data_IF_981160487719
#
_entry.id   IF_981160487719
#
_cell.length_a   1.000
_cell.length_b   1.000
_cell.length_c   1.000
_cell.angle_alpha   90.00
_cell.angle_beta   90.00
_cell.angle_gamma   90.00
#
_symmetry.space_group_name_H-M   'P 1'
#
loop_
_entity.id
_entity.type
_entity.pdbx_description
1 polymer ?
#
# COMPACT_ATOMS: atom_id res chain seq x y z
N UNK A 1 19.66 -16.44 -7.10
CA UNK A 1 20.66 -15.59 -8.21
C UNK A 1 19.71 -15.59 -9.48
N UNK A 2 18.61 -16.35 -9.86
CA UNK A 2 17.69 -16.55 -10.63
C UNK A 2 16.84 -15.44 -10.48
N UNK A 3 16.31 -14.74 -9.36
CA UNK A 3 15.34 -13.37 -9.12
C UNK A 3 16.08 -12.34 -9.97
N UNK A 4 17.41 -12.34 -9.38
CA UNK A 4 18.26 -10.85 -10.16
C UNK A 4 18.60 -10.86 -11.71
N UNK A 5 18.44 -11.90 -12.40
CA UNK A 5 18.13 -12.21 -13.38
C UNK A 5 17.33 -11.76 -13.89
N UNK A 6 16.04 -12.64 -13.64
CA UNK A 6 15.00 -12.22 -14.08
C UNK A 6 14.69 -10.79 -14.17
N UNK A 7 14.64 -9.90 -12.55
CA UNK A 7 14.24 -8.80 -12.88
C UNK A 7 15.17 -7.81 -13.64
N UNK A 8 16.91 -8.12 -13.52
CA UNK A 8 17.88 -7.64 -14.89
C UNK A 8 17.06 -8.01 -16.22
N UNK A 9 16.29 -9.26 -16.62
CA UNK A 9 16.01 -9.10 -17.81
C UNK A 9 14.49 -7.96 -18.63
N UNK A 10 13.72 -7.50 -17.23
CA UNK A 10 12.90 -6.72 -17.47
C UNK A 10 13.52 -5.13 -17.32
N UNK A 11 13.98 -5.00 -16.58
CA UNK A 11 14.70 -3.42 -16.20
C UNK A 11 15.81 -3.22 -16.76
N UNK A 12 17.08 -4.13 -17.59
CA UNK A 12 18.28 -4.09 -17.47
C UNK A 12 18.11 -2.98 -19.29
N UNK A 13 17.48 -2.80 -19.92
CA UNK A 13 17.27 -1.46 -21.10
C UNK A 13 17.02 -0.11 -20.35
N UNK A 14 16.01 0.15 -19.05
CA UNK A 14 15.99 1.35 -18.14
C UNK A 14 16.77 1.89 -18.44
N UNK A 15 16.79 3.24 -18.68
CA UNK A 15 18.34 4.00 -18.57
C UNK A 15 18.05 5.17 -17.82
N UNK A 16 16.46 5.73 -17.86
CA UNK A 16 16.32 7.14 -17.14
C UNK A 16 14.93 6.82 -16.27
N UNK A 17 14.79 7.24 -14.89
CA UNK A 17 13.13 7.25 -14.58
C UNK A 17 12.34 8.32 -14.85
N UNK A 18 11.71 7.58 -15.53
CA UNK A 18 10.67 8.86 -16.22
C UNK A 18 9.34 9.43 -15.52
N UNK A 19 9.65 9.64 -13.64
CA UNK A 19 9.40 10.23 -12.57
C UNK A 19 9.98 11.55 -12.82
N UNK A 20 11.50 11.34 -13.23
CA UNK A 20 11.98 12.86 -13.17
C UNK A 20 11.46 13.82 -14.10
N UNK A 21 11.08 13.61 -15.10
CA UNK A 21 10.26 13.84 -16.56
C UNK A 21 8.83 14.55 -15.76
N UNK A 22 8.43 13.53 -15.38
CA UNK A 22 6.84 14.17 -14.78
C UNK A 22 6.42 15.03 -14.09
N UNK A 23 5.80 16.27 -14.58
CA UNK A 23 4.92 17.32 -13.66
C UNK A 23 3.73 17.03 -12.86
N UNK A 24 4.32 17.20 -11.38
CA UNK A 24 3.56 16.40 -10.44
C UNK A 24 2.02 17.27 -10.41
N UNK A 25 2.02 18.69 -11.08
CA UNK A 25 1.10 19.19 -10.80
C UNK A 25 0.02 19.22 -11.81
N UNK A 26 0.17 18.06 -12.87
CA UNK A 26 -0.46 17.81 -13.82
C UNK A 26 -1.40 16.29 -13.87
N UNK A 27 -2.39 16.42 -12.95
CA UNK A 27 -2.97 15.01 -12.51
C UNK A 27 -3.48 14.31 -13.35
N UNK A 28 -3.33 14.65 -14.71
CA UNK A 28 -4.12 13.69 -16.34
C UNK A 28 -2.15 12.45 -16.17
N UNK A 29 -1.12 13.99 -16.40
CA UNK A 29 0.12 13.29 -16.91
C UNK A 29 0.19 12.54 -15.54
N UNK A 30 0.26 12.42 -14.56
CA UNK A 30 0.71 11.44 -13.21
C UNK A 30 -0.75 10.26 -13.69
N UNK A 31 -1.62 10.59 -13.76
CA UNK A 31 -2.78 9.14 -14.33
C UNK A 31 -2.37 8.52 -15.26
N UNK A 32 -1.93 9.00 -16.16
CA UNK A 32 -1.07 8.27 -17.43
C UNK A 32 0.40 7.94 -16.95
N UNK A 33 1.02 7.82 -16.19
CA UNK A 33 1.94 7.39 -15.56
C UNK A 33 1.84 5.86 -14.80
N UNK A 34 0.63 6.14 -13.86
CA UNK A 34 0.58 5.24 -13.06
C UNK A 34 -0.24 3.98 -14.16
N UNK A 35 -1.00 4.23 -14.78
CA UNK A 35 -1.36 3.53 -15.82
C UNK A 35 -0.32 2.99 -17.17
N UNK A 36 0.91 3.31 -17.28
CA UNK A 36 1.62 2.83 -18.03
C UNK A 36 2.67 2.03 -17.50
N UNK A 37 3.76 1.40 -18.46
CA UNK A 37 4.72 0.44 -18.03
C UNK A 37 6.04 0.65 -18.88
N UNK A 38 7.34 0.04 -17.97
CA UNK A 38 8.76 0.63 -19.12
C UNK A 38 9.26 -0.71 -19.18
N UNK A 39 7.97 -1.97 -18.95
CA UNK A 39 8.36 -3.59 -19.27
C UNK A 39 7.29 -3.91 -19.38
N UNK A 40 7.10 -5.36 -19.93
CA UNK A 40 6.19 -6.06 -20.61
C UNK A 40 5.58 -6.68 -19.29
N UNK A 41 4.56 -7.34 -19.53
CA UNK A 41 4.22 -8.26 -18.49
C UNK A 41 4.56 -9.48 -18.40
N UNK A 42 5.23 -10.37 -17.37
CA UNK A 42 5.99 -11.49 -17.14
C UNK A 42 5.32 -12.80 -17.56
N UNK A 43 6.52 -13.48 -17.70
CA UNK A 43 5.37 -14.96 -17.51
C UNK A 43 5.22 -15.08 -15.97
N UNK A 44 3.89 -16.38 -16.28
CA UNK A 44 3.71 -16.60 -14.92
C UNK A 44 4.81 -17.40 -14.00
N UNK A 45 5.44 -18.08 -14.35
CA UNK A 45 6.88 -18.67 -14.42
C UNK A 45 7.82 -17.87 -13.24
N UNK A 46 8.06 -17.00 -14.47
CA UNK A 46 9.36 -15.99 -13.67
C UNK A 46 8.32 -14.95 -12.57
N UNK A 47 6.84 -14.83 -12.57
CA UNK A 47 6.08 -14.39 -11.59
C UNK A 47 6.36 -15.35 -10.14
N UNK A 48 6.15 -16.20 -10.10
CA UNK A 48 6.33 -17.50 -9.42
C UNK A 48 7.06 -17.41 -8.92
N UNK A 49 8.65 -17.57 -9.38
CA UNK A 49 10.13 -17.93 -9.42
C UNK A 49 9.91 -16.63 -8.27
N UNK A 50 9.65 -15.23 -8.56
CA UNK A 50 9.97 -14.06 -8.11
C UNK A 50 9.30 -13.84 -6.17
N UNK A 51 7.67 -14.73 -6.55
CA UNK A 51 7.59 -14.59 -5.46
C UNK A 51 7.71 -15.69 -4.13
N UNK A 52 8.23 -16.47 -4.91
CA UNK A 52 9.28 -17.37 -3.36
C UNK A 52 10.20 -16.52 -2.74
N UNK A 53 11.02 -15.84 -3.48
CA UNK A 53 12.07 -15.32 -3.25
C UNK A 53 11.38 -13.82 -2.24
N UNK A 54 10.55 -13.17 -3.10
CA UNK A 54 9.74 -11.91 -2.81
C UNK A 54 8.70 -11.36 -2.70
N UNK A 55 7.61 -11.95 -1.67
CA UNK A 55 6.26 -11.14 -3.01
C UNK A 55 6.14 -10.08 -3.43
N UNK A 56 7.14 -8.94 -3.11
CA UNK A 56 7.15 -6.99 -3.37
C UNK A 56 8.04 -7.73 -4.48
N UNK A 57 8.24 -8.06 -4.73
CA UNK A 57 9.29 -8.29 -6.13
C UNK A 57 8.24 -8.66 -7.35
N UNK A 58 7.62 -9.78 -6.77
CA UNK A 58 6.44 -10.27 -7.59
C UNK A 58 5.43 -9.63 -8.01
N UNK A 59 4.85 -8.53 -6.71
CA UNK A 59 3.91 -7.64 -6.93
C UNK A 59 4.24 -6.19 -7.88
N UNK A 60 5.95 -6.24 -7.52
CA UNK A 60 6.21 -4.97 -8.71
C UNK A 60 6.64 -5.20 -9.89
N UNK A 61 6.80 -6.78 -9.94
CA UNK A 61 7.22 -7.07 -11.86
C UNK A 61 5.74 -7.19 -12.33
N UNK A 62 4.60 -7.37 -12.06
CA UNK A 62 3.20 -7.35 -12.27
C UNK A 62 2.36 -6.51 -12.34
N UNK A 63 2.69 -5.20 -11.30
CA UNK A 63 1.96 -4.33 -11.09
C UNK A 63 2.60 -2.48 -11.50
N UNK A 64 3.78 -2.66 -11.99
CA UNK A 64 4.48 -2.12 -12.51
C UNK A 64 4.25 -0.35 -11.55
N UNK A 65 3.85 0.26 -11.93
CA UNK A 65 3.65 1.72 -11.77
C UNK A 65 2.28 1.89 -10.60
N UNK A 66 1.22 0.83 -10.66
CA UNK A 66 -0.01 0.71 -10.68
C UNK A 66 0.05 1.27 -8.99
N UNK A 67 -0.97 1.99 -8.35
CA UNK A 67 -0.46 2.42 -7.37
C UNK A 67 -1.55 1.35 -6.35
N UNK A 68 -0.25 0.84 -5.05
CA UNK A 68 -0.47 -0.11 -4.66
C UNK A 68 -1.34 0.31 -3.46
N UNK A 69 -1.22 1.38 -2.80
CA UNK A 69 -2.66 1.31 -1.42
C UNK A 69 -2.94 3.29 -2.20
N UNK A 70 -3.95 3.57 -1.21
CA UNK A 70 -4.01 5.24 -1.12
C UNK A 70 -4.16 5.19 1.00
N UNK A 71 -3.66 6.04 1.35
CA UNK A 71 -4.24 6.15 3.30
C UNK A 71 -5.74 7.10 3.02
N UNK A 72 -6.59 6.41 3.82
CA UNK A 72 -7.43 7.76 4.36
C UNK A 72 -7.20 8.27 6.03
N UNK A 73 -6.91 9.38 5.90
CA UNK A 73 -6.77 10.36 7.42
C UNK A 73 -7.99 10.45 8.20
N UNK A 74 -8.19 9.03 8.99
CA UNK A 74 -9.13 9.33 9.72
C UNK A 74 -9.87 9.81 10.51
N UNK A 75 -8.46 10.69 11.47
CA UNK A 75 -9.00 11.72 12.12
C UNK A 75 -9.31 13.37 11.57
N UNK A 76 -9.59 13.27 10.33
CA UNK A 76 -10.46 13.93 9.62
C UNK A 76 -11.77 13.65 9.30
N UNK A 77 -12.26 12.66 9.71
CA UNK A 77 -13.76 11.87 9.67
C UNK A 77 -14.62 12.63 10.72
N UNK A 78 -15.87 11.92 10.38
CA UNK A 78 -16.90 12.90 11.30
C UNK A 78 -16.77 11.62 12.62
N UNK A 79 -17.00 12.13 14.07
CA UNK A 79 -17.47 11.36 15.30
C UNK A 79 -18.08 10.37 15.06
N UNK A 80 -17.31 9.46 15.49
CA UNK A 80 -17.87 7.77 15.55
C UNK A 80 -16.89 6.99 14.51
N UNK A 81 -16.33 7.90 13.27
CA UNK A 81 -15.16 7.23 12.68
C UNK A 81 -13.67 7.82 12.52
N UNK A 82 -13.78 9.27 13.58
CA UNK A 82 -12.78 9.78 13.77
C UNK A 82 -11.21 9.11 14.74
N UNK A 83 -11.28 7.72 15.14
CA UNK A 83 -10.44 7.22 15.23
C UNK A 83 -10.24 5.88 15.13
N UNK A 84 -8.77 5.40 14.94
CA UNK A 84 -8.73 4.25 14.22
C UNK A 84 -9.24 3.02 14.82
N UNK A 85 -9.42 2.91 15.93
CA UNK A 85 -10.22 2.12 16.44
C UNK A 85 -11.55 1.72 16.61
N UNK A 86 -12.31 2.54 16.44
CA UNK A 86 -14.10 3.20 15.82
C UNK A 86 -13.94 2.84 14.41
N UNK A 87 -13.14 3.24 13.83
CA UNK A 87 -12.98 3.01 11.87
C UNK A 87 -13.07 1.79 11.72
N UNK A 88 -11.85 0.54 12.51
CA UNK A 88 -11.76 -0.66 12.08
C UNK A 88 -12.89 -1.37 12.60
N UNK A 89 -13.47 -1.29 13.56
CA UNK A 89 -14.84 -2.04 14.41
C UNK A 89 -15.85 -1.63 12.74
N UNK A 90 -16.15 -0.21 12.70
CA UNK A 90 -16.81 -0.09 11.04
C UNK A 90 -16.69 -0.38 9.91
N UNK A 91 -15.32 -0.28 9.71
CA UNK A 91 -14.53 -1.75 8.28
C UNK A 91 -15.22 -3.62 8.62
N UNK A 92 -14.87 -3.97 9.71
CA UNK A 92 -15.06 -5.39 10.33
C UNK A 92 -16.65 -5.42 10.31
N UNK A 93 -17.18 -4.55 10.70
CA UNK A 93 -18.86 -4.76 10.67
C UNK A 93 -19.42 -4.94 9.11
N UNK A 94 -18.79 -4.13 8.30
CA UNK A 94 -19.13 -4.19 6.85
C UNK A 94 -18.38 -5.27 5.95
N UNK A 95 -17.99 -5.91 6.53
CA UNK A 95 -17.16 -7.43 5.63
C UNK A 95 -16.01 -7.20 5.51
N UNK A 96 -15.16 -6.11 5.74
CA UNK A 96 -13.98 -5.82 5.36
C UNK A 96 -12.89 -6.53 6.15
N UNK A 97 -12.02 -7.62 5.68
CA UNK A 97 -10.93 -7.90 6.46
C UNK A 97 -9.61 -7.33 6.50
N UNK A 98 -9.44 -6.91 7.60
CA UNK A 98 -8.24 -6.24 8.54
C UNK A 98 -6.89 -6.86 8.06
N UNK A 99 -5.74 -6.27 7.66
CA UNK A 99 -4.14 -7.16 7.71
C UNK A 99 -4.10 -7.18 9.26
N UNK A 100 -3.38 -8.00 9.71
CA UNK A 100 -3.41 -8.49 11.64
C UNK A 100 -1.82 -8.70 11.42
N UNK A 101 -0.96 -8.39 10.71
CA UNK A 101 0.31 -8.87 10.74
C UNK A 101 0.61 -7.96 11.78
N UNK A 102 1.57 -8.22 12.85
CA UNK A 102 1.90 -7.37 13.77
C UNK A 102 0.53 -6.68 14.48
N UNK A 103 -0.13 -7.14 15.00
CA UNK A 103 -1.94 -6.80 15.23
C UNK A 103 -2.45 -5.75 13.84
N UNK A 104 -3.90 -5.41 14.24
CA UNK A 104 -4.36 -4.95 13.29
C UNK A 104 -4.22 -3.72 13.47
N UNK A 105 -4.02 -3.09 14.24
CA UNK A 105 -3.45 -1.41 14.66
C UNK A 105 -1.70 -1.16 14.69
N UNK A 106 -1.20 -0.92 13.87
CA UNK A 106 0.76 -0.72 13.88
C UNK A 106 0.78 0.56 14.55
N UNK A 107 1.67 0.88 15.53
CA UNK A 107 0.94 1.73 16.30
C UNK A 107 2.94 1.97 16.44
N UNK A 108 3.49 3.38 16.26
CA UNK A 108 4.90 3.67 15.80
C UNK A 108 5.30 4.12 17.74
N UNK A 109 6.44 4.20 17.85
CA UNK A 109 7.16 3.82 19.04
C UNK A 109 6.76 5.14 19.81
N UNK A 110 6.03 6.28 19.59
CA UNK A 110 6.04 7.69 19.99
C UNK A 110 4.26 7.26 20.45
N UNK A 111 3.71 6.65 19.82
CA UNK A 111 2.40 6.50 19.98
C UNK A 111 1.59 7.31 18.86
N UNK A 112 1.93 8.33 18.46
CA UNK A 112 1.31 9.25 17.85
C UNK A 112 0.80 9.43 16.49
N UNK A 113 1.60 7.88 15.58
CA UNK A 113 1.07 7.41 14.21
C UNK A 113 0.21 6.44 14.79
N UNK A 114 -0.85 5.86 14.25
CA UNK A 114 -1.69 4.69 14.03
C UNK A 114 -1.71 4.14 13.04
N UNK A 115 -2.23 3.02 12.59
CA UNK A 115 -2.45 2.78 10.67
C UNK A 115 -2.91 1.31 11.00
N UNK A 116 -3.75 0.73 9.78
CA UNK A 116 -4.12 -0.67 9.81
C UNK A 116 -4.20 0.08 8.33
N UNK A 117 -4.71 -1.62 7.90
CA UNK A 117 -4.92 -1.43 6.07
C UNK A 117 -5.96 -2.81 6.10
N UNK A 118 -6.77 -2.63 4.52
CA UNK A 118 -7.65 -4.10 4.45
C UNK A 118 -6.58 -4.96 4.27
N UNK A 119 -7.10 -6.12 4.13
CA UNK A 119 -5.96 -7.29 2.78
C UNK A 119 -6.44 -6.63 1.78
N UNK A 120 -5.63 -6.77 0.56
CA UNK A 120 -5.52 -7.52 -0.76
C UNK A 120 -6.32 -8.47 -1.46
N UNK A 121 -7.15 -7.58 -2.47
CA UNK A 121 -8.20 -8.50 -2.60
C UNK A 121 -7.45 -8.83 -4.14
N UNK A 122 -7.61 -10.57 -4.55
CA UNK A 122 -7.29 -11.26 -5.23
C UNK A 122 -7.92 -10.93 -6.39
N UNK A 123 -7.32 -10.26 -7.70
CA UNK A 123 -7.64 -10.37 -9.26
C UNK A 123 -7.24 -10.95 -9.80
N UNK A 124 -7.84 -11.23 -11.34
CA UNK A 124 -7.42 -12.04 -12.40
C UNK A 124 -6.16 -11.28 -13.30
N UNK A 125 -4.91 -11.84 -13.47
CA UNK A 125 -4.21 -11.16 -13.46
C UNK A 125 -3.78 -12.08 -15.21
N UNK A 126 -3.35 -11.75 -16.18
CA UNK A 126 -3.48 -12.27 -17.49
C UNK A 126 -1.59 -11.75 -17.87
N UNK A 127 -1.18 -13.09 -17.91
CA UNK A 127 0.73 -12.73 -17.94
C UNK A 127 1.04 -13.35 -19.22
N UNK A 128 2.22 -13.06 -19.83
CA UNK A 128 2.35 -13.01 -21.03
C UNK A 128 2.20 -14.79 -21.30
N UNK A 129 1.89 -15.11 -22.75
CA UNK A 129 1.27 -15.96 -23.15
C UNK A 129 0.00 -16.73 -22.76
N UNK A 130 -0.94 -15.55 -22.38
CA UNK A 130 -2.42 -15.52 -22.05
C UNK A 130 -2.81 -16.48 -20.79
N UNK A 131 -1.72 -17.31 -20.13
CA UNK A 131 -2.11 -17.71 -18.61
C UNK A 131 -2.90 -16.97 -17.73
N UNK A 132 -3.49 -17.66 -17.60
CA UNK A 132 -4.72 -16.68 -16.04
C UNK A 132 -4.35 -17.24 -14.76
N UNK A 133 -3.97 -15.99 -13.92
CA UNK A 133 -3.58 -16.45 -12.01
C UNK A 133 -4.65 -15.28 -11.49
N UNK A 134 -4.68 -15.65 -10.17
CA UNK A 134 -5.46 -14.69 -9.09
C UNK A 134 -4.39 -14.18 -8.51
N UNK A 135 -3.67 -13.11 -8.55
CA UNK A 135 -2.88 -12.04 -7.37
C UNK A 135 -3.45 -11.25 -6.85
N UNK A 136 -2.74 -10.63 -5.68
CA UNK A 136 -2.62 -9.89 -4.98
C UNK A 136 -2.78 -8.57 -5.72
N UNK A 137 -4.26 -7.89 -5.43
CA UNK A 137 -3.72 -6.22 -5.84
C UNK A 137 -3.82 -5.44 -4.71
N UNK A 138 -4.35 -3.85 -5.30
CA UNK A 138 -4.30 -2.90 -3.87
C UNK A 138 -4.90 -3.27 -2.53
N UNK A 139 -4.42 -2.55 -1.68
CA UNK A 139 -5.49 -2.69 -0.23
C UNK A 139 -5.46 -1.10 -0.23
N UNK A 140 -6.36 -0.73 0.66
CA UNK A 140 -6.48 0.69 1.69
C UNK A 140 -5.88 0.60 2.91
N UNK A 141 -5.29 1.85 3.02
CA UNK A 141 -4.82 2.18 4.72
C UNK A 141 -5.82 3.03 5.15
N UNK A 142 -5.48 2.67 6.45
CA UNK A 142 -6.08 3.79 7.30
C UNK A 142 -5.19 4.25 8.25
N UNK A 143 -4.60 5.74 8.25
CA UNK A 143 -3.87 6.00 9.77
C UNK A 143 -4.58 7.51 10.52
N UNK A 144 -4.39 7.56 11.49
CA UNK A 144 -4.83 8.31 12.82
C UNK A 144 -3.51 8.97 13.35
N UNK A 145 -3.34 9.91 13.12
CA UNK A 145 -1.75 11.19 13.29
C UNK A 145 -2.37 11.89 14.67
N UNK A 146 -2.13 11.54 16.07
CA UNK A 146 -2.12 12.26 17.32
C UNK A 146 -1.75 13.51 16.97
N UNK A 147 -2.15 14.72 17.54
CA UNK A 147 -1.50 15.96 17.95
C UNK A 147 -0.49 15.73 18.97
N UNK A 148 0.19 16.21 18.55
CA UNK A 148 2.10 16.66 19.01
C UNK A 148 1.66 17.00 20.69
N UNK A 149 2.41 16.18 21.57
CA UNK A 149 2.16 17.03 23.01
C UNK A 149 2.20 18.89 22.95
N UNK A 150 3.09 19.44 22.67
CA UNK A 150 2.58 20.82 22.63
C UNK A 150 1.62 21.29 22.14
N UNK A 151 0.77 20.92 21.51
CA UNK A 151 -0.03 21.48 21.14
C UNK A 151 -1.18 20.85 21.56
N UNK A 152 -1.45 19.74 22.40
CA UNK A 152 -2.76 19.02 23.66
C UNK A 152 -3.77 19.62 23.80
N UNK A 153 -3.08 21.40 24.10
CA UNK A 153 -4.37 22.20 24.77
C UNK A 153 -5.00 23.12 23.56
N UNK A 154 -5.00 22.77 22.65
CA UNK A 154 -5.83 23.49 21.10
C UNK A 154 -6.85 23.00 20.86
N UNK A 155 -7.91 23.68 21.16
CA UNK A 155 -8.98 23.32 20.44
C UNK A 155 -9.09 22.74 19.40
N UNK A 156 -10.21 21.71 19.66
CA UNK A 156 -10.48 20.72 18.12
C UNK A 156 -10.37 21.34 16.96
N UNK A 157 -11.08 22.70 16.81
CA UNK A 157 -11.56 23.24 15.94
C UNK A 157 -10.86 24.10 15.12
N UNK A 158 -9.02 24.51 15.61
CA UNK A 158 -7.83 24.93 15.65
C UNK A 158 -6.81 24.15 15.13
N UNK A 159 -6.57 22.60 15.54
CA UNK A 159 -5.81 21.59 14.83
C UNK A 159 -5.98 21.55 13.87
N UNK A 160 -4.75 22.26 13.11
CA UNK A 160 -4.46 21.73 11.53
C UNK A 160 -3.45 20.46 11.53
N UNK A 161 -2.95 20.15 10.14
CA UNK A 161 -1.93 19.42 9.84
C UNK A 161 -0.56 19.50 10.76
N UNK A 162 -0.44 20.70 10.76
CA UNK A 162 1.26 21.14 10.98
C UNK A 162 1.28 20.53 12.88
N UNK A 163 -0.31 20.61 13.63
CA UNK A 163 -0.24 20.15 14.94
C UNK A 163 -0.33 18.51 15.24
N UNK A 164 -0.38 17.98 14.41
CA UNK A 164 -0.04 16.46 14.17
C UNK A 164 0.74 15.94 13.75
N UNK A 165 1.41 14.40 13.85
CA UNK A 165 2.97 13.81 13.74
C UNK A 165 2.73 13.23 12.40
N UNK A 166 3.80 13.81 11.67
CA UNK A 166 4.02 13.86 10.45
C UNK A 166 4.78 12.64 10.08
N UNK A 167 5.40 12.36 8.35
CA UNK A 167 6.26 11.28 8.97
C UNK A 167 5.55 10.01 8.74
N UNK A 168 6.54 8.96 8.72
CA UNK A 168 6.26 7.44 8.43
C UNK A 168 6.37 6.59 9.65
N UNK A 169 6.79 5.53 10.16
CA UNK A 169 7.60 4.90 10.68
C UNK A 169 7.60 3.12 10.06
N UNK A 170 9.24 3.17 9.89
CA UNK A 170 9.23 2.04 8.98
C UNK A 170 8.92 0.66 9.90
N UNK A 171 8.76 0.42 10.90
CA UNK A 171 8.32 -0.74 11.47
C UNK A 171 6.77 -0.92 11.16
N UNK A 172 5.45 -0.09 11.06
CA UNK A 172 4.48 -0.10 10.54
C UNK A 172 4.33 -0.28 9.45
N UNK A 173 5.18 0.31 8.55
CA UNK A 173 5.43 0.19 6.84
C UNK A 173 5.48 -1.08 6.57
N UNK A 174 6.71 -1.90 7.26
CA UNK A 174 6.92 -3.20 6.74
C UNK A 174 5.89 -4.07 6.97
N UNK A 175 4.88 -3.65 8.03
CA UNK A 175 3.32 -4.71 8.38
C UNK A 175 2.52 -4.53 7.69
N UNK A 176 2.35 -3.12 7.32
CA UNK A 176 1.32 -2.82 6.02
C UNK A 176 1.74 -3.30 4.60
N UNK A 177 2.93 -2.73 4.26
CA UNK A 177 2.85 -4.03 2.75
C UNK A 177 2.82 -5.50 2.84
N UNK A 178 3.05 -6.18 3.54
CA UNK A 178 2.19 -7.11 3.90
C UNK A 178 0.83 -7.72 4.12
N UNK A 179 -0.49 -6.52 3.54
CA UNK A 179 -1.24 -6.74 3.03
C UNK A 179 -1.85 -7.45 1.79
N UNK A 180 -0.63 -7.63 0.79
CA UNK A 180 -0.32 -7.93 -0.54
C UNK A 180 -0.32 -9.43 -0.32
N UNK A 181 0.49 -9.90 0.93
CA UNK A 181 0.87 -11.73 1.08
C UNK A 181 0.37 -12.63 0.78
N UNK A 182 0.63 -13.26 0.77
CA UNK A 182 -0.14 -15.09 0.45
C UNK A 182 -0.86 -15.20 2.10
N UNK A 183 -0.09 -14.74 2.78
CA UNK A 183 -0.35 -15.36 4.65
C UNK A 183 -1.66 -14.28 4.63
N UNK A 184 -2.16 -13.19 4.39
CA UNK A 184 -2.94 -11.83 4.54
C UNK A 184 -4.29 -12.73 3.45
N UNK A 185 -4.10 -12.59 2.26
CA UNK A 185 -4.93 -12.61 1.10
C UNK A 185 -5.58 -14.14 1.35
N UNK A 186 -5.19 -14.99 2.08
CA UNK A 186 -5.63 -16.53 2.12
C UNK A 186 -6.77 -15.96 2.68
N UNK A 187 -6.63 -14.99 3.61
CA UNK A 187 -8.36 -14.94 4.73
C UNK A 187 -9.84 -14.04 4.64
N UNK A 188 -8.89 -13.58 2.86
CA UNK A 188 -10.37 -12.77 2.45
C UNK A 188 -11.16 -14.00 1.16
N UNK A 189 -11.07 -15.12 1.49
CA UNK A 189 -11.51 -16.01 0.93
C UNK A 189 -13.03 -15.75 0.81
#
# INVERSE_FOLDING_TARGET
AEAKAIIRHYTGSIQTDPVDALNLDDAAAVDRFLHSSLWDVPTYEEFATLQQESEYAAWVIYNRYYLNHFTISVHNLKDGYNTLADFNTFLERSGFVLNDAGGKIKKSADGLLLQSATVAQKIEAVFAGGVKQRIAGSYVEFAERKVLPQFAQLPRGEISRIHRREGFEATNADKIFESTYSSQTSKSQ
#
